data_IF_274216823566
#
_entry.id   IF_274216823566
#
_cell.length_a   1.000
_cell.length_b   1.000
_cell.length_c   1.000
_cell.angle_alpha   90.00
_cell.angle_beta   90.00
_cell.angle_gamma   90.00
#
_symmetry.space_group_name_H-M   'P 1'
#
loop_
_entity.id
_entity.type
_entity.pdbx_description
1 polymer ?
#
# COMPACT_ATOMS: atom_id res chain seq x y z
N UNK A 1 -6.15 19.93 14.04
CA UNK A 1 -5.47 19.65 12.72
C UNK A 1 -6.43 19.84 11.77
N UNK A 2 -5.61 20.64 11.63
CA UNK A 2 -6.22 21.32 9.78
C UNK A 2 -5.46 20.64 8.63
N UNK A 3 -5.77 20.52 7.04
CA UNK A 3 -5.18 20.31 6.38
C UNK A 3 -4.50 21.45 5.81
N UNK A 4 -3.02 21.09 5.54
CA UNK A 4 -2.52 22.31 5.15
C UNK A 4 -1.93 22.06 3.23
N UNK A 5 -1.92 23.10 2.64
CA UNK A 5 -1.87 23.53 1.51
C UNK A 5 -0.73 24.22 1.45
N UNK A 6 -0.34 23.54 -0.08
CA UNK A 6 1.00 23.95 -0.97
C UNK A 6 1.06 25.23 -1.27
N UNK A 7 2.06 26.62 -0.98
CA UNK A 7 2.42 28.09 -1.17
C UNK A 7 4.06 28.14 -1.65
N UNK A 8 4.01 29.13 -2.70
CA UNK A 8 5.11 29.26 -2.93
C UNK A 8 5.64 30.66 -2.31
N UNK A 9 6.95 30.74 -2.00
CA UNK A 9 7.86 31.85 -1.37
C UNK A 9 8.53 32.21 -2.59
N UNK A 10 8.20 33.32 -3.19
CA UNK A 10 8.92 33.57 -4.26
C UNK A 10 10.54 34.04 -3.99
N UNK A 11 10.78 34.58 -3.26
CA UNK A 11 11.92 35.50 -2.80
C UNK A 11 13.32 34.30 -2.68
N UNK A 12 12.50 33.37 -1.47
CA UNK A 12 12.97 32.13 -1.00
C UNK A 12 13.18 31.50 -2.28
N UNK A 13 12.53 31.39 -3.34
CA UNK A 13 12.10 29.75 -3.94
C UNK A 13 11.98 28.75 -2.89
N UNK A 14 11.43 28.91 -2.23
CA UNK A 14 10.87 27.53 -1.63
C UNK A 14 9.13 27.33 -1.57
N UNK A 15 8.74 25.71 -1.41
CA UNK A 15 7.78 25.38 -1.16
C UNK A 15 7.24 25.56 0.58
N UNK A 16 6.30 25.88 0.97
CA UNK A 16 5.84 25.59 1.94
C UNK A 16 4.52 24.90 2.31
N UNK A 17 4.24 24.60 3.26
CA UNK A 17 2.64 23.87 3.52
C UNK A 17 2.11 24.66 4.44
N UNK A 18 1.24 25.48 4.51
CA UNK A 18 0.67 26.01 4.76
C UNK A 18 -1.46 26.26 5.32
N UNK A 19 -1.90 26.36 6.52
CA UNK A 19 -2.83 26.28 6.68
C UNK A 19 -4.05 27.30 5.89
N UNK A 20 -5.04 27.38 5.77
CA UNK A 20 -6.57 28.02 5.36
C UNK A 20 -6.98 28.47 6.71
N UNK A 21 -6.80 28.36 7.98
CA UNK A 21 -7.77 28.53 8.63
C UNK A 21 -6.67 29.10 9.96
N UNK A 22 -5.68 29.26 9.77
CA UNK A 22 -4.65 30.09 10.64
C UNK A 22 -3.27 30.50 9.66
N UNK A 23 -2.63 31.06 11.09
CA UNK A 23 -0.97 31.52 10.44
C UNK A 23 -0.07 30.83 10.57
N UNK A 24 -0.11 29.19 10.83
CA UNK A 24 0.93 28.06 10.86
C UNK A 24 1.17 27.75 9.31
N UNK A 25 2.58 27.70 9.26
CA UNK A 25 3.05 27.62 7.65
C UNK A 25 4.62 26.16 8.11
N UNK A 26 4.76 25.60 7.67
CA UNK A 26 5.97 24.36 7.33
C UNK A 26 6.46 24.61 6.25
N UNK A 27 7.97 24.05 6.01
CA UNK A 27 8.69 24.48 5.23
C UNK A 27 8.97 22.51 4.89
N UNK A 28 9.10 22.44 3.89
CA UNK A 28 8.93 21.22 3.58
C UNK A 28 10.31 20.69 1.99
N UNK A 29 11.12 19.72 2.18
CA UNK A 29 12.34 19.17 1.18
C UNK A 29 11.36 18.02 0.14
N UNK A 30 10.13 17.77 0.54
CA UNK A 30 9.44 17.07 -0.39
C UNK A 30 8.89 18.05 -1.51
N UNK A 31 9.13 18.05 -2.67
CA UNK A 31 9.08 18.91 -3.93
C UNK A 31 7.55 18.62 -3.91
N UNK A 32 7.23 16.94 -3.84
CA UNK A 32 6.22 16.68 -4.86
C UNK A 32 4.79 17.18 -4.29
N UNK A 33 3.80 17.71 -5.00
CA UNK A 33 2.98 18.48 -4.30
C UNK A 33 1.73 17.69 -4.45
N UNK A 34 1.90 17.09 -5.89
CA UNK A 34 0.93 15.44 -6.52
C UNK A 34 1.15 14.91 -7.33
N UNK A 35 0.92 13.45 -6.88
CA UNK A 35 1.30 12.30 -7.82
C UNK A 35 -0.11 12.15 -7.95
N UNK A 36 -0.19 11.56 -9.37
CA UNK A 36 -1.18 10.77 -10.12
C UNK A 36 -0.59 9.32 -10.66
N UNK A 37 -1.46 8.34 -9.05
CA UNK A 37 -1.18 7.12 -10.02
C UNK A 37 -2.01 6.57 -10.35
N UNK A 38 -1.99 6.00 -12.24
CA UNK A 38 -3.07 5.45 -12.25
C UNK A 38 -2.72 3.92 -12.28
N UNK A 39 -1.72 3.29 -11.66
CA UNK A 39 -1.97 1.82 -11.27
C UNK A 39 -0.69 1.55 -10.01
N UNK A 40 -1.77 1.49 -8.51
CA UNK A 40 -0.62 1.11 -7.81
C UNK A 40 -0.08 -0.10 -7.68
N UNK A 41 1.08 -0.48 -7.58
CA UNK A 41 2.27 -1.86 -7.52
C UNK A 41 1.56 -2.37 -6.30
N UNK A 42 1.57 -0.66 -5.53
CA UNK A 42 2.08 -0.94 -4.21
C UNK A 42 0.93 -1.63 -2.98
N UNK A 43 -0.28 -1.47 -3.81
CA UNK A 43 -1.19 -2.38 -3.06
C UNK A 43 -1.31 -3.84 -2.50
N UNK A 44 -0.42 -4.52 -3.32
CA UNK A 44 -0.25 -5.84 -3.44
C UNK A 44 -0.19 -6.60 -2.01
N UNK A 45 0.61 -5.87 -0.93
CA UNK A 45 1.12 -6.43 0.11
C UNK A 45 0.55 -6.17 1.05
N UNK A 46 0.09 -4.90 1.16
CA UNK A 46 -0.61 -4.42 2.65
C UNK A 46 -1.58 -4.80 3.21
N UNK A 47 -2.18 -5.95 2.94
CA UNK A 47 -2.90 -6.41 4.04
C UNK A 47 -2.64 -7.83 3.83
N UNK A 48 -1.58 -8.04 5.15
CA UNK A 48 -1.25 -9.22 5.87
C UNK A 48 -2.34 -9.59 6.34
N UNK A 49 -3.81 -10.19 5.78
CA UNK A 49 -5.11 -10.65 6.56
C UNK A 49 -4.77 -12.00 7.36
N UNK A 50 -4.46 -11.86 8.70
CA UNK A 50 -4.11 -13.07 9.62
C UNK A 50 -5.36 -13.95 9.61
N UNK A 51 -6.15 -13.82 9.35
CA UNK A 51 -7.26 -15.06 9.26
C UNK A 51 -7.64 -15.46 7.91
N UNK A 52 -7.34 -15.48 7.10
CA UNK A 52 -6.97 -15.95 5.85
C UNK A 52 -6.54 -17.32 5.71
N UNK A 53 -5.66 -17.77 7.17
CA UNK A 53 -4.93 -19.39 7.60
C UNK A 53 -6.79 -19.88 7.76
N UNK A 54 -7.61 -19.14 8.50
CA UNK A 54 -8.72 -20.14 9.09
C UNK A 54 -9.75 -20.19 7.60
N UNK A 55 -9.44 -19.81 6.91
CA UNK A 55 -10.80 -19.99 5.54
C UNK A 55 -10.34 -21.67 4.93
N UNK A 56 -11.66 -22.40 5.40
CA UNK A 56 -11.76 -23.62 4.64
C UNK A 56 -11.79 -23.95 3.44
N UNK A 57 -12.15 -23.05 2.38
CA UNK A 57 -12.29 -23.07 0.95
C UNK A 57 -10.81 -22.41 0.30
N UNK A 58 -9.96 -22.15 1.01
CA UNK A 58 -8.98 -22.10 0.14
C UNK A 58 -7.86 -23.06 0.53
N UNK A 59 -6.98 -23.44 -0.60
CA UNK A 59 -6.30 -24.19 -1.14
C UNK A 59 -4.94 -24.05 -0.15
N UNK A 60 -4.34 -25.39 0.68
CA UNK A 60 -3.58 -25.47 0.76
C UNK A 60 -2.02 -26.24 0.15
N UNK A 61 -0.74 -26.13 0.75
CA UNK A 61 0.21 -26.35 0.05
C UNK A 61 1.55 -27.08 0.85
N UNK A 62 2.60 -27.59 1.01
CA UNK A 62 3.09 -27.99 2.08
C UNK A 62 4.42 -26.91 1.70
N UNK A 63 4.90 -25.78 1.90
CA UNK A 63 5.70 -24.71 2.19
C UNK A 63 5.72 -24.13 3.33
N UNK A 64 7.23 -24.21 3.34
CA UNK A 64 7.96 -23.90 4.89
C UNK A 64 7.78 -22.43 4.48
N UNK A 65 7.38 -22.30 5.88
CA UNK A 65 7.20 -20.21 6.15
C UNK A 65 9.32 -19.80 6.82
N UNK A 66 9.03 -18.62 6.27
CA UNK A 66 10.56 -18.30 6.59
C UNK A 66 10.84 -17.87 7.81
N UNK A 67 9.80 -17.36 8.41
CA UNK A 67 9.85 -17.01 9.57
C UNK A 67 9.51 -17.59 11.30
N UNK A 68 8.40 -19.57 11.03
CA UNK A 68 8.81 -19.65 12.00
C UNK A 68 8.83 -21.29 11.01
N UNK A 69 9.04 -21.88 10.36
CA UNK A 69 9.82 -23.08 9.56
C UNK A 69 8.28 -24.26 9.93
N UNK A 70 6.73 -23.24 9.84
CA UNK A 70 5.71 -24.43 10.15
C UNK A 70 5.81 -24.78 8.31
N UNK A 71 5.29 -25.62 7.94
CA UNK A 71 5.63 -26.71 6.77
C UNK A 71 4.33 -26.43 5.74
N UNK A 72 3.17 -26.21 6.81
CA UNK A 72 1.23 -26.01 6.05
C UNK A 72 1.55 -24.36 5.59
N UNK A 73 1.13 -24.23 4.49
CA UNK A 73 0.57 -22.87 4.25
C UNK A 73 -0.50 -22.53 2.78
N UNK A 74 -1.48 -21.84 2.88
CA UNK A 74 -2.68 -21.56 2.40
C UNK A 74 -1.92 -20.71 0.95
N UNK A 75 -2.66 -20.78 0.03
CA UNK A 75 -2.11 -20.12 -0.90
C UNK A 75 -3.65 -19.47 -1.80
N UNK A 76 -3.34 -18.49 -2.35
CA UNK A 76 -4.58 -17.66 -3.07
C UNK A 76 -3.82 -16.34 -4.06
N UNK A 77 -4.95 -16.10 -5.23
CA UNK A 77 -4.71 -15.10 -6.20
C UNK A 77 -5.03 -13.69 -5.84
N UNK A 78 -4.89 -12.41 -5.72
CA UNK A 78 -5.51 -11.86 -5.38
C UNK A 78 -6.29 -10.89 -6.55
N UNK A 79 -7.52 -10.84 -5.97
CA UNK A 79 -9.12 -11.12 -6.86
C UNK A 79 -8.98 -8.91 -6.84
N UNK A 80 -8.27 -8.77 -8.01
CA UNK A 80 -8.37 -7.28 -7.75
C UNK A 80 -9.50 -7.08 -8.88
N UNK A 81 -10.78 -6.53 -8.73
CA UNK A 81 -12.06 -5.94 -9.29
C UNK A 81 -11.30 -4.73 -10.12
N UNK A 82 -10.04 -4.13 -10.03
CA UNK A 82 -9.68 -3.09 -10.93
C UNK A 82 -9.16 -3.48 -12.24
N UNK A 83 -8.91 -5.16 -12.66
CA UNK A 83 -8.38 -5.96 -13.53
C UNK A 83 -9.34 -5.84 -14.74
N UNK A 84 -9.77 -4.87 -15.11
CA UNK A 84 -10.39 -5.16 -16.43
C UNK A 84 -9.78 -5.25 -17.65
N UNK A 85 -8.66 -5.48 -17.81
CA UNK A 85 -7.31 -5.58 -18.80
C UNK A 85 -6.50 -6.77 -18.16
N UNK A 86 -6.06 -7.51 -19.25
CA UNK A 86 -5.84 -8.56 -19.86
C UNK A 86 -4.19 -8.76 -19.25
N UNK A 87 -4.12 -8.24 -18.23
CA UNK A 87 -2.51 -7.80 -17.64
C UNK A 87 -2.71 -8.06 -15.34
N UNK A 88 -3.72 -9.30 -15.49
CA UNK A 88 -3.42 -9.49 -14.38
C UNK A 88 -2.54 -10.92 -14.06
N UNK A 89 -1.28 -10.15 -13.05
CA UNK A 89 0.13 -10.80 -12.68
C UNK A 89 -0.71 -11.88 -12.36
N UNK A 90 0.12 -13.57 -12.60
CA UNK A 90 -1.10 -14.72 -11.92
C UNK A 90 0.55 -15.07 -10.87
N UNK A 91 0.43 -13.89 -9.99
CA UNK A 91 1.27 -13.90 -8.66
C UNK A 91 0.33 -14.51 -7.73
N UNK A 92 0.57 -15.55 -6.97
CA UNK A 92 0.33 -16.72 -5.72
C UNK A 92 0.73 -15.73 -4.77
N UNK A 93 0.06 -15.14 -3.85
CA UNK A 93 0.12 -15.00 -2.38
C UNK A 93 -0.09 -16.30 -1.14
N UNK A 94 0.81 -16.50 -0.21
CA UNK A 94 1.02 -17.29 0.22
C UNK A 94 0.64 -17.18 1.84
N UNK A 95 0.12 -17.21 2.64
CA UNK A 95 -0.05 -17.46 4.51
C UNK A 95 -0.03 -18.82 5.26
N UNK A 96 1.27 -18.33 6.16
CA UNK A 96 1.11 -19.33 7.07
C UNK A 96 0.45 -19.83 8.08
N UNK A 97 0.11 -21.45 8.34
CA UNK A 97 -1.06 -21.61 9.01
C UNK A 97 -1.00 -21.95 10.50
N UNK A 98 0.49 -21.67 10.28
CA UNK A 98 1.00 -21.88 12.15
C UNK A 98 -0.23 -20.36 12.81
#
# INVERSE_FOLDING_TARGET
SNLLYPREDKEAHKLFYACRNCIHQEETDNKCVYRNELMNASSEVTTIIRDIACDPTLPRTEKECPECGYIEAVFFEQQSRRSGRSDTKMVLYYACAN
#
